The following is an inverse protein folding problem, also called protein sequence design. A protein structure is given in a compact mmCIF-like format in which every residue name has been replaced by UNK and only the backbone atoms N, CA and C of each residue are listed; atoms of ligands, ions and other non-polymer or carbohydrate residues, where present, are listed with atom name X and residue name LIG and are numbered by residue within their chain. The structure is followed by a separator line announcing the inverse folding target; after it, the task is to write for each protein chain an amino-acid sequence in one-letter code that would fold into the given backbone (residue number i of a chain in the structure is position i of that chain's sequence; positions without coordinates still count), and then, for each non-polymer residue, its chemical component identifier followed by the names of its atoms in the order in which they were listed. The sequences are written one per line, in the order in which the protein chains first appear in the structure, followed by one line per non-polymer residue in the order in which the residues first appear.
data_IF_830566106377
#
_entry.id   IF_830566106377
#
_cell.length_a   1.000
_cell.length_b   1.000
_cell.length_c   1.000
_cell.angle_alpha   90.00
_cell.angle_beta   90.00
_cell.angle_gamma   90.00
#
_symmetry.space_group_name_H-M   'P 1'
#
loop_
_entity.id
_entity.type
_entity.pdbx_description
1 polymer ?
#
# COMPACT_ATOMS: atom_id res chain seq x y z
N UNK A 1 -9.41 -14.32 -18.03
CA UNK A 1 -9.64 -14.63 -16.79
C UNK A 1 -8.32 -16.02 -16.60
N UNK A 2 -7.79 -16.04 -17.61
CA UNK A 2 -6.60 -17.28 -17.36
C UNK A 2 -5.27 -16.58 -17.15
N UNK A 3 -5.02 -15.04 -17.37
CA UNK A 3 -4.13 -14.11 -16.85
C UNK A 3 -4.31 -14.05 -15.07
N UNK A 4 -5.69 -14.21 -14.59
CA UNK A 4 -5.80 -13.59 -13.46
C UNK A 4 -5.70 -14.79 -12.53
N UNK A 5 -5.88 -16.07 -13.14
CA UNK A 5 -5.26 -17.22 -12.53
C UNK A 5 -3.71 -17.28 -12.14
N UNK A 6 -3.22 -17.31 -13.06
CA UNK A 6 -2.02 -17.16 -13.29
C UNK A 6 -1.21 -16.18 -12.22
N UNK A 7 -2.13 -15.42 -12.15
CA UNK A 7 -1.83 -13.89 -11.16
C UNK A 7 -1.83 -14.76 -9.71
N UNK A 8 -2.81 -15.79 -9.43
CA UNK A 8 -3.80 -15.99 -7.86
C UNK A 8 -2.25 -17.09 -7.59
N UNK A 9 -2.09 -17.92 -8.48
CA UNK A 9 -1.07 -19.00 -8.15
C UNK A 9 0.40 -18.81 -7.85
N UNK A 10 0.59 -17.52 -8.66
CA UNK A 10 1.99 -17.10 -8.27
C UNK A 10 2.64 -16.22 -6.95
N UNK A 11 1.00 -15.72 -6.45
CA UNK A 11 1.35 -15.02 -5.31
C UNK A 11 1.21 -15.90 -3.81
N UNK A 12 1.47 -17.33 -4.36
CA UNK A 12 1.66 -18.59 -3.35
C UNK A 12 0.48 -18.08 -1.84
N UNK A 13 -0.41 -17.40 -1.70
CA UNK A 13 -1.56 -16.97 -0.71
C UNK A 13 -2.18 -18.01 -0.37
N UNK A 14 -2.31 -18.08 1.65
CA UNK A 14 -2.96 -19.15 2.03
C UNK A 14 -4.78 -19.48 1.53
N UNK A 15 -5.01 -20.14 2.13
CA UNK A 15 -6.15 -20.70 1.96
C UNK A 15 -7.18 -19.72 3.03
N UNK A 16 -8.61 -19.36 2.42
CA UNK A 16 -9.71 -18.69 3.17
C UNK A 16 -10.19 -19.22 3.92
N UNK A 17 -11.57 -19.16 4.21
CA UNK A 17 -12.49 -19.99 5.01
C UNK A 17 -12.67 -20.89 5.07
N UNK A 18 -12.49 -21.47 3.56
CA UNK A 18 -13.18 -22.60 3.29
C UNK A 18 -11.87 -23.53 3.26
N UNK A 19 -10.67 -23.42 3.74
CA UNK A 19 -9.52 -24.23 3.28
C UNK A 19 -9.14 -25.03 2.16
N UNK A 20 -9.67 -24.33 0.79
CA UNK A 20 -9.15 -24.37 -0.37
C UNK A 20 -8.11 -23.87 -0.67
N UNK A 21 -7.16 -24.89 -0.83
CA UNK A 21 -5.61 -24.57 -0.94
C UNK A 21 -5.68 -24.32 -2.62
N UNK A 22 -4.07 -23.62 -3.70
CA UNK A 22 -4.23 -23.43 -4.66
C UNK A 22 -4.32 -24.53 -5.58
N UNK A 23 -3.58 -25.63 -5.13
CA UNK A 23 -3.68 -26.66 -6.06
C UNK A 23 -4.79 -27.47 -6.05
N UNK A 24 -6.10 -27.36 -5.01
CA UNK A 24 -7.75 -27.41 -4.90
C UNK A 24 -8.46 -26.68 -6.08
N UNK A 25 -7.83 -25.47 -5.99
CA UNK A 25 -8.41 -24.55 -6.92
C UNK A 25 -8.93 -24.72 -8.62
N UNK A 26 -7.46 -25.34 -9.03
CA UNK A 26 -7.16 -25.72 -10.57
C UNK A 26 -8.47 -26.66 -10.87
N UNK A 27 -8.23 -27.95 -10.11
CA UNK A 27 -9.21 -28.85 -10.19
C UNK A 27 -10.99 -28.62 -9.92
N UNK A 28 -11.19 -27.64 -8.90
CA UNK A 28 -12.32 -27.02 -8.79
C UNK A 28 -12.70 -26.04 -10.08
N UNK A 29 -11.74 -25.05 -10.72
CA UNK A 29 -12.20 -24.32 -11.77
C UNK A 29 -12.79 -25.20 -13.06
N UNK A 30 -12.02 -26.20 -13.10
CA UNK A 30 -12.29 -26.67 -14.29
C UNK A 30 -13.35 -27.50 -14.16
N UNK A 31 -13.83 -27.59 -13.42
CA UNK A 31 -14.98 -28.56 -13.02
C UNK A 31 -16.34 -27.81 -12.82
N UNK A 32 -16.00 -26.45 -12.29
CA UNK A 32 -16.93 -25.75 -12.17
C UNK A 32 -17.28 -24.35 -12.20
N UNK A 33 -16.35 -23.67 -13.70
CA UNK A 33 -16.36 -22.36 -14.22
C UNK A 33 -17.63 -21.99 -14.66
N UNK A 34 -18.34 -23.19 -15.74
CA UNK A 34 -19.39 -22.39 -15.83
C UNK A 34 -20.41 -22.32 -15.06
N UNK A 35 -20.57 -23.18 -13.99
CA UNK A 35 -22.01 -22.80 -13.11
C UNK A 35 -21.27 -21.16 -11.99
N UNK A 36 -20.17 -21.21 -11.96
CA UNK A 36 -19.75 -19.62 -11.50
C UNK A 36 -20.23 -18.76 -12.44
N UNK A 37 -19.82 -19.16 -13.63
CA UNK A 37 -20.01 -17.69 -14.81
C UNK A 37 -21.50 -17.03 -14.64
N UNK A 38 -22.31 -18.39 -14.86
CA UNK A 38 -23.51 -18.47 -15.10
C UNK A 38 -24.39 -17.91 -13.76
N UNK A 39 -23.81 -18.63 -12.37
CA UNK A 39 -24.09 -17.71 -11.01
C UNK A 39 -23.72 -15.96 -11.24
N UNK A 40 -22.80 -15.36 -11.43
CA UNK A 40 -22.15 -14.26 -11.67
C UNK A 40 -22.86 -13.49 -12.03
N UNK A 41 -23.45 -14.52 -13.62
CA UNK A 41 -24.44 -13.50 -14.92
C UNK A 41 -25.71 -13.01 -14.00
N UNK A 42 -26.49 -14.33 -13.43
CA UNK A 42 -27.53 -13.91 -12.69
C UNK A 42 -27.62 -13.06 -11.51
N UNK A 43 -26.48 -12.48 -11.23
CA UNK A 43 -26.01 -12.13 -9.77
C UNK A 43 -26.43 -13.42 -8.80
N UNK A 44 -26.20 -14.51 -8.72
CA UNK A 44 -26.58 -15.22 -7.51
C UNK A 44 -25.55 -15.64 -7.04
N UNK A 45 -23.83 -15.25 -7.51
CA UNK A 45 -22.63 -15.61 -6.69
C UNK A 45 -22.75 -15.14 -5.55
N UNK A 46 -22.62 -16.39 -4.74
CA UNK A 46 -22.56 -16.31 -2.98
C UNK A 46 -21.27 -15.80 -2.51
N UNK A 47 -20.90 -14.39 -2.31
CA UNK A 47 -19.46 -13.75 -1.96
C UNK A 47 -19.05 -14.97 -0.47
N UNK A 48 -17.92 -15.81 0.11
CA UNK A 48 -17.92 -16.24 0.79
C UNK A 48 -17.02 -15.11 2.08
N UNK A 49 -17.12 -15.63 3.02
CA UNK A 49 -16.49 -14.39 4.40
C UNK A 49 -15.33 -14.23 4.35
N UNK A 50 -14.55 -13.32 4.64
CA UNK A 50 -12.92 -13.10 4.77
C UNK A 50 -12.55 -13.70 6.33
N UNK A 51 -11.64 -14.61 5.86
CA UNK A 51 -10.73 -15.12 7.14
C UNK A 51 -9.98 -13.90 7.52
N UNK A 52 -9.79 -13.33 9.09
CA UNK A 52 -9.12 -12.23 9.52
C UNK A 52 -8.58 -12.43 10.41
N UNK A 53 -6.96 -12.75 9.96
CA UNK A 53 -5.98 -13.03 10.60
C UNK A 53 -5.10 -11.85 11.19
N UNK A 54 -4.65 -11.38 12.94
CA UNK A 54 -4.34 -10.86 13.26
C UNK A 54 -2.87 -10.92 13.06
N UNK A 55 -1.80 -9.79 12.73
CA UNK A 55 -0.47 -9.66 12.56
C UNK A 55 0.06 -8.31 13.40
N UNK A 56 0.90 -8.55 14.18
CA UNK A 56 1.21 -7.85 14.98
C UNK A 56 2.23 -6.46 14.76
N UNK A 57 1.69 -5.26 15.11
CA UNK A 57 2.79 -4.27 14.30
C UNK A 57 3.92 -3.80 15.47
N UNK A 58 5.33 -3.76 14.89
CA UNK A 58 6.47 -2.90 15.65
C UNK A 58 6.02 -2.48 17.12
N UNK A 59 4.90 -1.65 16.93
CA UNK A 59 4.07 -0.94 18.07
C UNK A 59 3.40 -1.32 18.99
N UNK A 60 3.19 -2.57 18.61
CA UNK A 60 2.44 -3.08 19.62
C UNK A 60 0.69 -3.44 19.30
N UNK A 61 0.34 -2.32 18.36
CA UNK A 61 -0.87 -2.43 17.75
C UNK A 61 -1.02 -3.84 16.61
N UNK A 62 -2.32 -3.72 16.44
CA UNK A 62 -2.83 -5.44 15.32
C UNK A 62 -2.96 -5.06 14.33
N UNK A 63 -2.69 -5.87 12.88
CA UNK A 63 -3.17 -5.51 11.71
C UNK A 63 -4.20 -6.01 11.38
N UNK A 64 -5.10 -6.29 11.05
CA UNK A 64 -6.24 -7.23 10.82
C UNK A 64 -6.09 -7.48 8.64
N UNK A 65 -5.18 -8.78 8.55
CA UNK A 65 -5.03 -8.87 7.25
C UNK A 65 -6.55 -9.92 7.17
N UNK A 66 -7.39 -9.67 5.82
CA UNK A 66 -7.94 -9.99 5.39
C UNK A 66 -7.78 -11.09 3.91
N UNK A 67 -7.86 -12.32 4.31
CA UNK A 67 -8.25 -13.40 3.16
C UNK A 67 -9.29 -14.25 3.08
N UNK A 68 -9.43 -13.67 1.53
CA UNK A 68 -10.78 -13.80 0.92
C UNK A 68 -10.47 -15.76 0.53
N UNK A 69 -11.43 -16.06 0.43
CA UNK A 69 -10.84 -17.47 -0.24
C UNK A 69 -10.62 -17.76 -2.04
N UNK A 70 -9.97 -18.77 -2.27
CA UNK A 70 -9.13 -18.67 -3.43
C UNK A 70 -9.76 -18.20 -4.81
N UNK A 71 -11.25 -18.51 -4.63
CA UNK A 71 -11.86 -18.05 -5.90
C UNK A 71 -12.36 -17.16 -5.87
N UNK A 72 -12.28 -16.34 -4.65
CA UNK A 72 -13.07 -15.13 -4.58
C UNK A 72 -11.98 -14.43 -5.07
N UNK A 73 -10.71 -14.37 -4.80
CA UNK A 73 -9.34 -13.97 -4.83
C UNK A 73 -9.27 -13.97 -6.69
N UNK A 74 -9.38 -15.27 -6.55
CA UNK A 74 -9.65 -15.00 -8.64
C UNK A 74 -10.63 -13.98 -9.32
N UNK A 75 -11.60 -14.23 -8.83
CA UNK A 75 -12.74 -13.54 -9.31
C UNK A 75 -12.28 -11.95 -9.14
N UNK A 76 -11.71 -11.37 -7.95
CA UNK A 76 -11.10 -10.22 -7.24
C UNK A 76 -10.00 -9.62 -8.26
N UNK A 77 -9.39 -10.45 -8.93
CA UNK A 77 -7.99 -10.47 -10.30
C UNK A 77 -8.36 -10.32 -11.13
N UNK A 78 -9.87 -10.86 -11.60
CA UNK A 78 -10.77 -10.70 -12.73
C UNK A 78 -10.83 -9.21 -13.08
N UNK A 79 -11.78 -8.88 -11.99
CA UNK A 79 -12.37 -7.41 -12.00
C UNK A 79 -11.12 -6.77 -11.90
N UNK A 80 -9.84 -6.81 -10.84
CA UNK A 80 -9.32 -6.00 -11.00
C UNK A 80 -8.64 -5.65 -12.11
N UNK A 81 -8.20 -6.61 -13.16
CA UNK A 81 -7.42 -6.46 -14.18
C UNK A 81 -7.94 -5.87 -15.06
N UNK A 82 -9.62 -6.08 -15.12
CA UNK A 82 -10.84 -5.60 -16.23
C UNK A 82 -10.78 -4.22 -16.31
N UNK A 83 -10.84 -3.79 -15.04
CA UNK A 83 -11.42 -2.41 -14.84
C UNK A 83 -9.88 -1.45 -14.57
N UNK A 84 -8.80 -1.66 -14.49
CA UNK A 84 -7.34 -0.74 -14.20
C UNK A 84 -7.40 -0.04 -15.19
N UNK A 85 -7.26 -0.31 -16.36
CA UNK A 85 -6.96 0.42 -17.30
C UNK A 85 -7.88 1.65 -17.31
N UNK A 86 -9.04 1.49 -17.41
CA UNK A 86 -10.28 2.44 -17.14
C UNK A 86 -9.80 3.48 -16.00
N UNK A 87 -9.24 3.52 -14.94
CA UNK A 87 -8.81 4.36 -13.95
C UNK A 87 -7.20 4.57 -14.31
N UNK A 88 -6.42 4.00 -14.30
CA UNK A 88 -5.11 4.22 -14.98
C UNK A 88 -4.84 5.16 -15.69
N UNK A 89 -5.60 5.30 -16.42
CA UNK A 89 -5.35 6.96 -17.44
C UNK A 89 -5.96 8.12 -17.07
N UNK A 90 -6.71 8.09 -15.88
CA UNK A 90 -6.86 9.12 -15.23
C UNK A 90 -5.82 9.32 -13.65
N UNK A 91 -5.50 8.55 -13.56
CA UNK A 91 -4.25 8.42 -12.25
C UNK A 91 -3.45 9.62 -12.53
N UNK A 92 -3.15 10.33 -11.44
CA UNK A 92 -1.61 11.36 -11.39
C UNK A 92 -0.78 11.12 -11.45
N UNK A 93 -0.14 12.07 -12.11
CA UNK A 93 0.99 11.56 -12.33
C UNK A 93 2.00 11.29 -11.11
N UNK A 94 2.11 11.96 -9.39
CA UNK A 94 2.64 11.93 -8.62
C UNK A 94 1.55 11.02 -7.60
N UNK A 95 1.32 9.85 -8.47
CA UNK A 95 0.39 8.67 -7.31
C UNK A 95 1.28 7.50 -7.42
N UNK A 96 2.21 6.82 -7.18
CA UNK A 96 3.10 5.93 -7.01
C UNK A 96 2.86 4.34 -6.56
N UNK A 97 2.26 4.46 -5.48
CA UNK A 97 1.18 3.02 -4.90
C UNK A 97 0.76 2.04 -5.91
N UNK A 98 0.94 0.71 -5.50
CA UNK A 98 -0.10 -0.13 -6.40
C UNK A 98 -0.64 0.17 -7.79
N UNK A 99 0.20 0.39 -8.40
CA UNK A 99 0.38 1.07 -9.90
C UNK A 99 1.03 0.37 -10.69
N UNK A 100 0.82 -0.05 -12.00
CA UNK A 100 1.77 -0.47 -13.40
C UNK A 100 2.83 0.56 -13.39
N UNK A 101 3.77 0.16 -13.70
CA UNK A 101 5.14 1.11 -13.97
C UNK A 101 5.51 2.25 -12.96
N UNK A 102 4.81 2.07 -11.74
CA UNK A 102 5.33 2.98 -10.86
C UNK A 102 5.50 2.12 -9.79
N UNK A 103 6.51 2.99 -8.98
CA UNK A 103 7.31 2.38 -7.84
C UNK A 103 8.06 3.35 -6.86
N UNK A 104 8.61 3.20 -5.76
CA UNK A 104 8.99 3.41 -4.47
C UNK A 104 10.00 4.55 -4.89
N UNK A 105 10.98 3.82 -5.98
CA UNK A 105 12.40 4.74 -6.49
C UNK A 105 12.31 5.91 -7.03
N UNK A 106 11.12 5.94 -8.06
CA UNK A 106 10.02 7.06 -8.61
C UNK A 106 9.59 8.06 -7.22
N UNK A 107 9.16 7.93 -6.64
CA UNK A 107 9.07 8.69 -5.81
C UNK A 107 9.43 9.47 -4.74
N UNK A 108 10.21 8.26 -4.46
CA UNK A 108 11.76 8.99 -3.32
C UNK A 108 12.67 9.81 -4.22
N UNK A 109 12.60 9.84 -5.64
CA UNK A 109 13.62 10.50 -6.47
C UNK A 109 12.71 12.03 -6.76
N UNK A 110 11.43 12.02 -6.83
CA UNK A 110 10.74 13.31 -7.49
C UNK A 110 10.70 13.60 -6.02
N UNK A 111 10.61 12.96 -4.77
CA UNK A 111 11.14 14.16 -3.40
C UNK A 111 11.87 14.56 -3.64
N UNK A 112 13.14 13.92 -3.22
CA UNK A 112 14.74 14.80 -3.63
C UNK A 112 14.26 15.68 -4.57
N UNK A 113 14.01 15.83 -5.48
CA UNK A 113 14.11 16.83 -6.52
C UNK A 113 13.34 17.69 -5.79
N UNK A 114 12.47 17.63 -5.46
CA UNK A 114 11.46 18.84 -4.88
C UNK A 114 12.15 19.23 -3.71
N UNK A 115 13.08 18.89 -2.49
CA UNK A 115 13.72 19.32 -1.79
C UNK A 115 14.87 19.94 -2.67
N UNK A 116 15.27 19.54 -3.21
CA UNK A 116 16.24 20.22 -3.82
C UNK A 116 16.07 21.80 -4.76
N UNK A 117 14.74 21.74 -5.16
CA UNK A 117 14.13 23.03 -5.84
C UNK A 117 13.78 24.18 -4.81
N UNK A 118 14.10 23.53 -3.02
CA UNK A 118 13.69 24.59 -2.23
C UNK A 118 12.46 24.67 -1.54
N UNK A 119 11.59 23.17 -1.92
CA UNK A 119 10.82 23.01 -1.13
C UNK A 119 10.84 22.38 0.16
N UNK A 120 11.27 23.36 1.26
CA UNK A 120 11.89 22.65 2.65
C UNK A 120 10.38 22.76 3.89
N UNK A 121 8.91 22.55 3.33
CA UNK A 121 8.54 22.36 4.17
C UNK A 121 7.36 21.28 3.49
N UNK A 122 7.27 20.35 4.65
CA UNK A 122 6.45 19.34 4.08
C UNK A 122 5.36 18.92 4.94
N UNK A 123 4.34 18.80 4.18
CA UNK A 123 3.15 18.49 5.13
C UNK A 123 2.60 17.06 4.92
N UNK A 124 3.02 16.37 6.11
CA UNK A 124 3.62 14.87 6.35
C UNK A 124 1.57 14.32 6.77
N UNK A 125 1.22 13.74 6.12
CA UNK A 125 -0.31 13.13 6.49
C UNK A 125 -0.37 11.63 6.82
N UNK A 126 -0.72 11.15 7.83
CA UNK A 126 -1.42 9.68 7.88
C UNK A 126 -2.35 9.68 8.24
N UNK A 127 -2.67 8.90 7.37
CA UNK A 127 -4.68 8.60 7.13
C UNK A 127 -4.96 7.52 8.79
N UNK A 128 -5.72 7.91 9.38
CA UNK A 128 -6.08 6.75 10.53
C UNK A 128 -6.95 5.69 9.91
N UNK A 129 -6.43 4.58 9.66
CA UNK A 129 -7.21 2.92 9.40
C UNK A 129 -7.35 3.21 8.08
N UNK A 130 -6.99 3.78 7.23
CA UNK A 130 -7.55 4.35 5.97
C UNK A 130 -8.20 2.98 5.58
N UNK A 131 -7.46 1.91 5.35
CA UNK A 131 -8.34 0.88 4.84
C UNK A 131 -9.42 0.15 5.56
N UNK A 132 -9.88 0.57 6.44
CA UNK A 132 -10.63 -0.07 7.64
C UNK A 132 -12.11 1.44 7.44
N UNK A 133 -12.19 2.32 7.30
CA UNK A 133 -12.68 3.64 7.18
C UNK A 133 -13.10 4.00 5.75
N UNK A 134 -12.99 3.20 4.61
CA UNK A 134 -13.21 3.61 3.24
C UNK A 134 -15.18 3.46 3.02
N UNK A 135 -15.45 5.01 3.31
CA UNK A 135 -16.75 5.00 2.36
C UNK A 135 -17.55 4.11 1.56
N UNK A 136 -18.35 2.98 2.07
CA UNK A 136 -18.81 1.69 0.22
C UNK A 136 -19.85 3.19 -0.27
N UNK A 137 -20.30 3.83 -0.28
CA UNK A 137 -21.27 4.84 -0.88
C UNK A 137 -20.67 5.42 -1.56
N UNK A 138 -19.47 5.88 -1.05
CA UNK A 138 -18.68 6.96 -1.95
C UNK A 138 -17.83 5.98 -2.91
N UNK A 139 -17.33 5.17 -2.20
CA UNK A 139 -16.38 4.07 -3.79
C UNK A 139 -16.91 3.96 -4.49
N UNK A 140 -18.54 3.17 -4.07
CA UNK A 140 -19.11 2.63 -5.29
C UNK A 140 -19.65 3.76 -6.37
N UNK A 141 -19.96 4.87 -5.47
CA UNK A 141 -20.38 6.34 -6.21
C UNK A 141 -18.81 6.44 -7.52
N UNK A 142 -17.91 6.48 -7.48
CA UNK A 142 -16.76 7.09 -7.61
C UNK A 142 -16.74 5.72 -8.87
N UNK A 143 -16.53 4.30 -8.66
CA UNK A 143 -17.05 3.61 -9.71
C UNK A 143 -17.92 3.17 -10.35
N UNK A 144 -19.06 3.61 -10.40
CA UNK A 144 -20.08 3.93 -10.96
C UNK A 144 -19.85 4.87 -12.16
N UNK A 145 -19.09 5.64 -11.82
CA UNK A 145 -18.45 6.94 -12.93
C UNK A 145 -18.27 6.53 -14.24
N UNK A 146 -17.31 5.36 -13.81
CA UNK A 146 -16.61 4.78 -14.95
C UNK A 146 -16.69 2.93 -15.36
N UNK A 147 -17.44 2.41 -14.55
CA UNK A 147 -17.83 0.72 -14.78
C UNK A 147 -19.52 0.77 -14.27
N UNK A 148 -19.25 1.20 -15.48
CA UNK A 148 -21.33 1.11 -16.34
C UNK A 148 -21.69 -0.50 -15.70
N UNK A 149 -20.89 -1.61 -15.34
CA UNK A 149 -21.54 -2.70 -15.81
C UNK A 149 -22.16 -3.23 -13.75
N UNK A 150 -23.69 -3.77 -14.16
CA UNK A 150 -24.40 -3.32 -12.98
C UNK A 150 -23.72 -4.47 -12.07
N UNK A 151 -23.74 -5.81 -13.19
CA UNK A 151 -22.86 -7.55 -12.31
C UNK A 151 -21.70 -6.94 -11.72
N UNK A 152 -20.83 -6.41 -12.44
CA UNK A 152 -19.68 -5.97 -11.93
C UNK A 152 -19.51 -5.30 -10.45
N UNK A 153 -20.15 -3.96 -10.46
CA UNK A 153 -20.80 -3.20 -9.38
C UNK A 153 -21.45 -3.71 -8.14
N UNK A 154 -22.52 -4.83 -8.21
CA UNK A 154 -23.19 -5.47 -7.40
C UNK A 154 -22.17 -6.76 -6.62
N UNK A 155 -21.40 -7.15 -7.81
CA UNK A 155 -20.04 -8.27 -7.15
C UNK A 155 -18.98 -7.26 -6.52
N UNK A 156 -18.98 -6.05 -6.84
CA UNK A 156 -17.73 -5.58 -5.66
C UNK A 156 -18.50 -4.97 -4.39
N UNK A 157 -19.59 -4.61 -4.57
CA UNK A 157 -20.41 -4.56 -3.22
C UNK A 157 -20.78 -5.65 -2.94
N UNK A 158 -20.93 -6.85 -2.94
CA UNK A 158 -20.80 -8.00 -2.14
C UNK A 158 -19.42 -8.01 -1.42
N UNK A 159 -18.62 -8.10 -2.05
CA UNK A 159 -16.77 -8.42 -1.55
C UNK A 159 -16.45 -7.36 -0.35
N UNK A 160 -17.45 -5.99 -0.86
CA UNK A 160 -17.05 -4.97 0.34
C UNK A 160 -17.72 -5.16 1.22
N UNK A 161 -19.09 -6.00 1.40
CA UNK A 161 -19.68 -6.14 2.73
C UNK A 161 -19.77 -7.38 3.32
N UNK A 162 -18.78 -8.13 2.49
CA UNK A 162 -18.34 -9.91 2.89
C UNK A 162 -17.99 -9.74 4.38
N UNK A 163 -18.60 -10.64 5.52
CA UNK A 163 -17.93 -10.64 6.48
C UNK A 163 -16.56 -11.37 7.06
N UNK A 164 -15.70 -10.41 7.83
CA UNK A 164 -15.17 -11.19 8.90
C UNK A 164 -14.57 -11.85 9.52
N UNK A 165 -14.34 -13.55 9.27
CA UNK A 165 -14.69 -14.29 10.58
C UNK A 165 -13.23 -14.09 11.66
N UNK A 166 -13.32 -13.95 12.84
CA UNK A 166 -12.50 -13.58 13.61
C UNK A 166 -12.83 -14.92 14.78
N UNK A 167 -11.56 -15.35 15.08
CA UNK A 167 -11.63 -16.05 16.22
C UNK A 167 -12.82 -16.96 16.35
N UNK A 168 -13.21 -17.59 15.29
CA UNK A 168 -14.67 -17.95 15.30
C UNK A 168 -15.92 -16.75 14.92
N UNK A 169 -15.56 -15.74 14.97
CA UNK A 169 -17.05 -14.53 15.03
C UNK A 169 -16.99 -13.99 13.93
N UNK A 170 -18.32 -13.85 13.36
CA UNK A 170 -18.80 -13.50 12.03
C UNK A 170 -19.21 -11.46 12.12
N UNK A 171 -18.11 -10.81 11.82
CA UNK A 171 -18.28 -9.38 11.97
C UNK A 171 -18.71 -9.06 10.94
N UNK A 172 -19.83 -8.43 11.03
CA UNK A 172 -20.64 -7.61 9.70
C UNK A 172 -19.53 -6.34 9.38
N UNK A 173 -19.76 -6.18 8.43
CA UNK A 173 -18.84 -5.09 7.56
C UNK A 173 -19.58 -3.99 6.93
N UNK A 174 -19.83 -2.19 7.61
CA UNK A 174 -20.56 -0.96 6.51
C UNK A 174 -19.46 -0.39 5.94
N UNK A 175 -18.02 -0.72 6.27
CA UNK A 175 -17.29 0.23 5.34
C UNK A 175 -15.80 -0.59 5.96
N UNK A 176 -14.74 0.35 4.59
CA UNK A 176 -13.84 -0.23 4.76
C UNK A 176 -13.53 -1.67 3.64
N UNK A 177 -12.09 -1.57 3.00
CA UNK A 177 -11.43 -2.64 2.50
C UNK A 177 -10.69 -3.64 3.01
N UNK A 178 -10.70 -4.67 2.25
CA UNK A 178 -10.10 -5.62 3.24
C UNK A 178 -8.63 -5.80 3.21
N UNK A 179 -7.48 -5.51 3.90
CA UNK A 179 -6.43 -5.85 3.97
C UNK A 179 -6.12 -6.74 3.11
N UNK A 180 -5.67 -7.31 2.18
CA UNK A 180 -5.13 -8.69 1.82
C UNK A 180 -6.01 -9.35 0.36
N UNK A 181 -7.15 -8.40 0.01
CA UNK A 181 -7.77 -8.42 -0.93
C UNK A 181 -7.23 -7.90 -2.60
N UNK A 182 -7.28 -9.12 -3.79
CA UNK A 182 -6.52 -8.87 -4.78
C UNK A 182 -7.21 -6.96 -5.19
N UNK A 183 -8.44 -6.60 -5.21
CA UNK A 183 -9.23 -5.72 -5.66
C UNK A 183 -9.12 -4.48 -4.90
N UNK A 184 -8.44 -5.01 -3.32
CA UNK A 184 -8.27 -3.47 -2.27
C UNK A 184 -7.51 -2.27 -2.74
N UNK A 185 -6.09 -2.68 -3.46
CA UNK A 185 -4.99 -1.78 -4.15
C UNK A 185 -5.85 -0.65 -4.81
N UNK A 186 -6.63 -1.47 -5.83
CA UNK A 186 -6.96 -0.31 -7.03
C UNK A 186 -7.96 0.26 -6.55
N UNK A 187 -9.11 0.10 -5.34
CA UNK A 187 -10.34 0.62 -4.78
C UNK A 187 -9.85 1.48 -3.98
N UNK A 188 -8.64 1.76 -3.56
CA UNK A 188 -7.70 2.23 -2.51
C UNK A 188 -7.38 3.91 -3.19
N UNK A 189 -6.60 3.72 -3.94
CA UNK A 189 -6.24 4.05 -5.19
C UNK A 189 -7.64 4.93 -6.41
N UNK A 190 -8.42 4.23 -6.10
CA UNK A 190 -9.93 5.08 -7.18
C UNK A 190 -10.25 6.05 -5.47
N UNK A 191 -10.32 6.03 -4.45
CA UNK A 191 -10.39 6.63 -3.40
C UNK A 191 -9.99 7.83 -3.34
N UNK A 192 -8.83 7.73 -3.21
CA UNK A 192 -7.63 8.70 -3.00
C UNK A 192 -7.44 9.16 -4.62
N UNK A 193 -8.15 8.82 -5.62
CA UNK A 193 -7.76 9.75 -6.77
C UNK A 193 -8.52 11.15 -6.75
N UNK A 194 -9.43 11.29 -5.76
CA UNK A 194 -10.18 12.41 -5.32
C UNK A 194 -9.43 13.43 -4.67
N UNK A 195 -8.79 13.02 -3.87
CA UNK A 195 -7.56 14.20 -3.26
C UNK A 195 -6.34 14.54 -4.43
N UNK A 196 -5.84 13.23 -5.23
CA UNK A 196 -4.87 13.32 -6.04
C UNK A 196 -5.55 14.90 -7.05
N UNK A 197 -6.91 14.68 -7.80
CA UNK A 197 -7.79 15.73 -7.96
C UNK A 197 -7.35 17.18 -7.50
N UNK A 198 -8.05 17.12 -6.11
CA UNK A 198 -7.59 18.21 -5.69
C UNK A 198 -6.50 18.80 -5.53
N UNK A 199 -5.34 17.97 -5.35
CA UNK A 199 -4.12 18.93 -5.19
C UNK A 199 -3.65 19.49 -5.68
N UNK A 200 -3.46 18.35 -7.15
CA UNK A 200 -3.23 18.82 -8.38
C UNK A 200 -3.78 20.22 -8.90
N UNK A 201 -5.38 20.14 -8.36
CA UNK A 201 -6.35 21.52 -9.19
C UNK A 201 -5.80 22.83 -8.67
N UNK A 202 -5.03 22.68 -7.86
CA UNK A 202 -4.31 23.71 -6.67
C UNK A 202 -3.24 24.14 -7.06
N UNK A 203 -2.50 23.29 -7.81
CA UNK A 203 -1.19 23.29 -8.12
C UNK A 203 -0.17 23.04 -7.09
N UNK A 204 -0.70 22.33 -6.38
CA UNK A 204 0.20 22.33 -5.12
C UNK A 204 1.41 20.85 -5.51
N UNK A 205 2.14 20.46 -5.05
CA UNK A 205 3.17 19.56 -5.02
C UNK A 205 3.21 18.68 -3.97
N UNK A 206 3.09 17.50 -4.42
CA UNK A 206 2.75 16.13 -3.61
C UNK A 206 3.35 15.27 -4.10
N UNK A 207 3.49 14.27 -3.15
CA UNK A 207 3.71 12.37 -3.55
C UNK A 207 2.44 11.58 -2.75
N UNK A 208 2.04 10.68 -3.60
CA UNK A 208 1.27 9.44 -3.11
C UNK A 208 1.90 8.76 -3.16
N UNK A 209 2.16 7.84 -2.08
CA UNK A 209 2.25 6.05 -2.00
C UNK A 209 1.27 5.57 -1.60
N UNK A 210 0.23 4.93 -2.05
CA UNK A 210 -0.77 3.92 -1.53
C UNK A 210 -1.58 5.31 -0.23
N UNK A 211 -1.94 4.96 0.93
CA UNK A 211 -2.35 5.88 1.53
C UNK A 211 -1.43 6.59 2.68
N UNK A 212 0.25 6.83 2.16
CA UNK A 212 0.90 7.51 2.92
C UNK A 212 1.11 8.79 1.78
N UNK A 213 1.02 10.59 2.10
CA UNK A 213 0.96 11.17 1.20
C UNK A 213 1.97 12.33 1.79
N UNK A 214 2.30 13.22 0.72
CA UNK A 214 3.32 14.62 1.32
C UNK A 214 3.02 15.58 0.47
N UNK A 215 2.97 17.06 0.89
CA UNK A 215 2.72 17.88 0.32
C UNK A 215 3.88 18.72 0.87
N UNK A 216 4.96 19.50 -0.46
CA UNK A 216 5.76 20.34 -0.22
C UNK A 216 5.76 21.66 -0.53
N UNK A 217 6.14 22.52 -0.09
CA UNK A 217 5.93 24.13 -0.15
C UNK A 217 7.18 24.54 0.71
N UNK A 218 7.17 26.08 -0.03
CA UNK A 218 8.46 27.01 0.57
C UNK A 218 8.55 27.86 1.62
N UNK A 219 7.48 27.85 2.32
CA UNK A 219 7.01 28.06 3.33
C UNK A 219 6.40 27.61 4.64
N UNK A 220 6.79 27.64 5.59
CA UNK A 220 6.06 27.43 6.82
C UNK A 220 4.53 27.79 6.77
N UNK A 221 3.76 29.42 6.57
CA UNK A 221 3.35 29.58 6.26
C UNK A 221 1.94 28.93 5.35
N UNK A 222 2.80 28.95 4.26
CA UNK A 222 1.96 28.23 2.92
C UNK A 222 1.91 26.26 3.71
N UNK A 223 2.69 26.03 3.91
CA UNK A 223 2.29 24.72 5.12
C UNK A 223 1.42 24.47 5.89
N UNK A 224 0.74 25.18 6.71
CA UNK A 224 -0.05 25.31 7.64
C UNK A 224 -1.53 25.77 6.43
N UNK A 225 -1.41 26.60 5.99
CA UNK A 225 -2.42 26.79 5.06
C UNK A 225 -3.24 25.51 4.15
N UNK A 226 -2.05 25.09 3.18
CA UNK A 226 -2.77 23.52 2.80
C UNK A 226 -3.24 22.65 3.27
N UNK A 227 -2.43 22.33 4.88
CA UNK A 227 -2.93 21.18 5.75
C UNK A 227 -4.27 21.51 6.43
N UNK A 228 -4.52 22.73 6.77
CA UNK A 228 -5.70 22.87 6.95
C UNK A 228 -6.76 22.83 5.59
N UNK A 229 -6.56 22.97 4.80
CA UNK A 229 -7.42 22.76 3.49
C UNK A 229 -7.90 21.67 3.15
N UNK A 230 -6.33 20.70 2.65
CA UNK A 230 -6.48 19.48 2.72
C UNK A 230 -7.39 18.51 4.00
N UNK A 231 -6.87 18.84 5.23
CA UNK A 231 -7.19 18.10 6.39
C UNK A 231 -9.08 17.94 5.86
N UNK A 232 -9.89 19.56 5.75
CA UNK A 232 -11.08 19.81 5.45
C UNK A 232 -11.84 18.97 4.60
N UNK A 233 -10.79 19.06 3.45
CA UNK A 233 -11.11 18.08 2.21
C UNK A 233 -11.26 16.43 2.06
N UNK A 234 -10.23 15.75 3.36
CA UNK A 234 -10.28 14.75 3.82
C UNK A 234 -11.62 14.15 4.73
N UNK A 235 -12.08 15.16 5.72
CA UNK A 235 -13.50 14.59 6.42
C UNK A 235 -14.62 15.00 5.81
N UNK A 236 -14.26 16.24 5.15
CA UNK A 236 -15.77 16.47 4.69
C UNK A 236 -15.89 15.89 3.69
N UNK A 237 -15.03 15.53 2.50
CA UNK A 237 -15.54 15.18 1.23
C UNK A 237 -15.43 13.22 1.08
N UNK A 238 -13.77 13.02 1.56
CA UNK A 238 -13.87 12.02 1.72
C UNK A 238 -14.34 10.57 2.86
N UNK A 239 -14.61 11.71 3.83
CA UNK A 239 -15.12 10.87 5.21
C UNK A 239 -14.09 10.36 5.96
N UNK A 240 -12.30 10.90 5.48
CA UNK A 240 -11.42 10.08 6.32
C UNK A 240 -11.13 10.74 7.25
N UNK A 241 -10.11 9.92 8.16
CA UNK A 241 -9.85 10.94 9.19
C UNK A 241 -8.19 11.05 9.69
N UNK A 242 -7.37 11.96 9.65
CA UNK A 242 -6.23 11.98 9.98
C UNK A 242 -5.74 11.54 11.14
N UNK A 243 -4.20 10.93 11.39
CA UNK A 243 -3.39 10.42 12.60
C UNK A 243 -2.64 11.90 12.79
N UNK A 244 -3.44 12.49 13.97
CA UNK A 244 -3.09 13.87 14.68
C UNK A 244 -1.82 13.63 15.07
N UNK A 245 -1.45 12.55 15.58
CA UNK A 245 0.33 12.08 16.23
C UNK A 245 1.41 11.93 15.48
N UNK A 246 0.67 11.35 14.38
CA UNK A 246 1.82 11.29 13.48
C UNK A 246 2.12 12.16 12.20
N UNK A 247 1.02 12.78 11.61
CA UNK A 247 0.46 14.02 11.15
C UNK A 247 1.47 15.27 11.37
N UNK A 248 2.21 15.88 10.70
CA UNK A 248 2.67 17.30 10.88
C UNK A 248 3.41 18.14 9.92
N UNK A 249 4.22 19.32 10.01
CA UNK A 249 4.84 19.73 9.14
C UNK A 249 6.38 19.81 9.48
N UNK A 250 6.63 19.20 8.63
CA UNK A 250 8.19 18.50 8.45
C UNK A 250 9.13 19.10 8.00
N UNK A 251 10.46 19.39 8.63
CA UNK A 251 11.74 19.65 7.61
C UNK A 251 12.22 19.13 7.03
N UNK A 252 13.12 18.65 5.84
CA UNK A 252 13.95 17.47 4.95
C UNK A 252 14.64 16.50 6.22
N UNK A 253 15.59 17.19 7.18
CA UNK A 253 16.32 16.35 8.56
C UNK A 253 15.44 15.86 9.15
N UNK A 254 13.84 15.97 9.48
CA UNK A 254 12.76 15.54 10.41
C UNK A 254 12.06 14.83 9.34
N UNK A 255 11.75 14.34 8.64
CA UNK A 255 10.69 13.84 7.51
C UNK A 255 11.60 12.45 6.81
N UNK A 256 10.82 11.31 7.19
CA UNK A 256 11.02 9.72 6.57
C UNK A 256 10.15 9.62 5.20
N UNK A 257 10.38 9.43 4.26
CA UNK A 257 9.20 8.61 3.42
C UNK A 257 9.48 7.31 3.25
N UNK A 258 8.88 6.44 2.79
CA UNK A 258 9.06 5.00 2.51
C UNK A 258 10.45 4.40 3.24
N UNK A 259 10.74 4.25 4.03
CA UNK A 259 12.25 4.08 4.86
C UNK A 259 13.08 4.48 4.54
N UNK A 260 13.11 5.41 4.17
CA UNK A 260 14.08 6.61 3.64
C UNK A 260 14.18 7.72 4.65
N UNK A 261 14.96 8.58 5.03
CA UNK A 261 15.25 9.70 5.88
C UNK A 261 16.19 10.84 4.81
N UNK A 262 16.22 12.34 5.27
CA UNK A 262 17.02 12.83 4.61
C UNK A 262 18.40 13.26 5.14
N UNK A 263 19.47 13.57 5.30
CA UNK A 263 20.79 13.53 5.54
C UNK A 263 21.37 14.90 5.12
N UNK A 264 22.06 15.49 6.08
CA UNK A 264 22.91 16.69 5.13
C UNK A 264 24.46 16.46 5.27
N UNK A 265 24.54 16.57 3.89
CA UNK A 265 26.13 15.65 3.39
C UNK A 265 26.88 17.30 3.44
N UNK A 266 27.94 17.23 4.71
CA UNK A 266 29.09 18.12 4.56
C UNK A 266 30.40 18.07 3.20
N UNK A 267 29.99 18.81 2.35
CA UNK A 267 31.04 18.94 1.22
C UNK A 267 31.90 20.08 1.76
N UNK A 268 33.16 20.04 1.43
CA UNK A 268 34.04 21.22 1.57
C UNK A 268 33.99 22.51 1.37
N UNK A 269 33.19 22.71 0.04
CA UNK A 269 33.09 23.85 -0.88
C UNK A 269 31.27 24.36 -0.37
N UNK A 270 30.55 23.57 -0.25
CA UNK A 270 28.92 24.40 -0.30
C UNK A 270 28.21 23.43 0.82
N UNK A 271 26.99 23.60 1.33
CA UNK A 271 25.81 23.64 2.50
C UNK A 271 25.42 22.75 1.25
N UNK A 272 25.64 21.01 1.54
CA UNK A 272 24.87 20.21 0.49
C UNK A 272 23.42 19.99 0.68
N UNK A 273 23.04 20.19 -0.17
CA UNK A 273 21.90 19.59 -0.52
C UNK A 273 21.14 17.88 0.75
N UNK A 274 20.09 18.31 0.97
CA UNK A 274 19.77 17.20 1.99
C UNK A 274 19.72 16.09 0.93
N UNK A 275 20.01 14.76 1.27
CA UNK A 275 20.13 13.41 0.54
C UNK A 275 19.59 12.22 0.95
N UNK A 276 18.98 11.87 0.52
CA UNK A 276 18.12 10.20 0.78
C UNK A 276 19.26 9.39 1.39
N UNK A 277 18.95 8.71 2.57
CA UNK A 277 19.80 7.63 3.00
C UNK A 277 18.98 6.61 3.67
N UNK A 278 19.03 5.33 3.95
CA UNK A 278 18.22 4.88 4.90
C UNK A 278 17.62 5.30 6.00
N UNK A 279 16.44 5.18 6.78
CA UNK A 279 16.16 5.70 7.90
C UNK A 279 16.75 4.55 9.14
N UNK A 280 17.19 5.03 10.10
CA UNK A 280 17.35 4.17 11.55
C UNK A 280 16.76 2.38 11.44
N UNK A 281 14.95 3.04 11.14
CA UNK A 281 14.22 1.88 11.21
C UNK A 281 14.41 0.72 10.07
N UNK A 282 14.79 1.03 9.17
CA UNK A 282 15.20 0.14 8.02
C UNK A 282 16.59 -0.38 8.47
N UNK A 283 17.81 0.24 8.79
CA UNK A 283 18.57 0.06 9.60
C UNK A 283 18.55 -1.30 10.52
N UNK A 284 17.76 -1.08 11.67
CA UNK A 284 17.57 -2.07 12.37
C UNK A 284 16.54 -3.26 12.16
N UNK A 285 15.91 -3.03 11.06
CA UNK A 285 14.84 -4.71 10.33
C UNK A 285 15.95 -5.19 9.74
N UNK A 286 17.05 -4.77 8.90
CA UNK A 286 17.80 -5.34 8.65
C UNK A 286 18.97 -5.74 9.18
N UNK A 287 19.51 -5.33 10.73
CA UNK A 287 20.14 -6.10 11.94
C UNK A 287 19.46 -7.27 12.65
N UNK A 288 18.04 -6.93 12.26
CA UNK A 288 17.31 -7.71 12.87
C UNK A 288 16.81 -9.06 12.25
N UNK A 289 16.93 -8.77 11.25
CA UNK A 289 16.91 -10.16 9.86
C UNK A 289 18.26 -10.99 10.16
N UNK A 290 19.46 -10.12 9.87
CA UNK A 290 20.78 -10.98 9.66
C UNK A 290 20.97 -11.91 11.09
N UNK A 291 20.45 -10.68 12.83
CA UNK A 291 20.78 -11.67 13.88
C UNK A 291 20.12 -12.59 13.78
N UNK A 292 18.61 -13.37 13.12
CA UNK A 292 17.68 -14.24 12.96
C UNK A 292 18.40 -14.91 12.26
N UNK A 293 18.89 -14.71 11.06
CA UNK A 293 19.53 -16.04 10.45
C UNK A 293 21.08 -16.37 10.77
N UNK A 294 21.91 -15.88 11.81
CA UNK A 294 23.16 -16.32 11.84
C UNK A 294 22.89 -16.33 13.30
N UNK A 295 22.15 -16.64 13.85
CA UNK A 295 21.43 -17.82 15.28
C UNK A 295 22.49 -18.83 15.17
N UNK A 296 23.35 -19.05 16.66
CA UNK A 296 23.71 -20.41 16.52
C UNK A 296 22.66 -21.76 16.67
N UNK A 297 21.48 -21.33 17.31
CA UNK A 297 20.38 -22.39 17.68
C UNK A 297 19.59 -22.48 15.99
N UNK A 298 19.73 -22.03 15.01
CA UNK A 298 19.20 -22.02 13.82
C UNK A 298 19.63 -23.83 13.22
N UNK A 299 18.93 -24.60 13.16
CA UNK A 299 19.25 -26.21 12.70
C UNK A 299 19.24 -25.43 10.54
N UNK A 300 20.15 -25.03 10.00
CA UNK A 300 20.21 -24.71 8.63
C UNK A 300 21.71 -24.98 8.29
N UNK A 301 22.16 -25.55 7.08
CA UNK A 301 23.26 -25.63 6.76
C UNK A 301 24.00 -24.34 6.49
N UNK A 302 24.86 -24.20 6.46
CA UNK A 302 25.91 -22.72 6.23
C UNK A 302 25.81 -22.67 5.05
N UNK A 303 25.48 -22.89 3.46
CA UNK A 303 24.99 -23.04 2.37
C UNK A 303 23.78 -22.13 2.32
N UNK A 304 23.14 -22.71 2.94
CA UNK A 304 21.48 -22.13 3.52
C UNK A 304 21.68 -20.81 4.02
N UNK A 305 22.42 -20.28 4.63
CA UNK A 305 22.75 -19.47 5.84
C UNK A 305 23.39 -18.45 4.77
N UNK A 306 24.32 -18.43 3.90
CA UNK A 306 25.00 -17.60 3.60
C UNK A 306 23.93 -17.25 2.27
N UNK A 307 23.15 -18.18 1.52
CA UNK A 307 21.98 -17.56 0.57
C UNK A 307 21.36 -16.82 1.21
N UNK A 308 20.54 -16.99 2.12
CA UNK A 308 19.65 -16.01 3.07
C UNK A 308 20.00 -15.00 3.44
N UNK A 309 21.75 -15.12 3.75
CA UNK A 309 22.25 -13.48 4.09
C UNK A 309 22.43 -12.57 2.92
N UNK A 310 22.62 -13.73 1.42
CA UNK A 310 22.78 -12.67 0.57
C UNK A 310 21.27 -12.40 -0.02
N UNK A 311 20.21 -12.66 -0.05
CA UNK A 311 19.07 -12.84 -0.40
C UNK A 311 18.36 -11.13 0.28
N UNK A 312 18.24 -11.28 1.88
CA UNK A 312 18.18 -10.22 2.77
C UNK A 312 19.30 -9.03 2.28
N UNK A 313 20.30 -8.98 2.15
CA UNK A 313 21.32 -8.02 1.91
C UNK A 313 21.35 -7.48 0.71
N UNK A 314 21.09 -8.17 -0.76
CA UNK A 314 20.83 -7.49 -2.15
C UNK A 314 19.19 -7.26 -2.01
N UNK A 315 18.34 -7.44 -1.06
CA UNK A 315 16.89 -7.01 -1.41
C UNK A 315 16.58 -5.81 -0.74
N UNK A 316 17.69 -5.58 0.49
CA UNK A 316 17.60 -4.55 1.27
C UNK A 316 18.51 -3.37 -0.16
N UNK A 317 19.81 -3.41 -0.11
CA UNK A 317 20.68 -2.61 -1.24
C UNK A 317 20.05 -2.24 -2.05
N UNK A 318 19.05 -3.23 -2.81
CA UNK A 318 18.13 -2.73 -3.86
C UNK A 318 17.57 -1.69 -3.75
N UNK A 319 16.48 -1.71 -2.92
CA UNK A 319 15.66 -1.16 -2.10
C UNK A 319 15.97 0.12 -1.65
N UNK A 320 17.22 0.68 -1.47
CA UNK A 320 17.66 1.32 -0.93
C UNK A 320 18.89 2.32 -1.30
N UNK A 321 19.20 1.88 -2.69
CA UNK A 321 20.16 2.41 -3.69
C UNK A 321 19.54 3.18 -4.17
N UNK A 322 18.88 4.13 -3.83
CA UNK A 322 17.91 4.96 -4.63
C UNK A 322 19.58 6.53 -4.70
N UNK A 323 20.11 6.74 -3.74
CA UNK A 323 21.91 7.07 -3.78
C UNK A 323 22.40 6.96 -3.60
N UNK A 324 23.91 6.48 -4.10
CA UNK A 324 24.97 5.68 -3.63
C UNK A 324 26.19 6.06 -2.19
N UNK A 325 24.74 7.22 -1.75
CA UNK A 325 26.03 7.50 -0.74
C UNK A 325 25.69 7.24 0.72
N UNK A 326 25.50 5.78 1.24
CA UNK A 326 25.41 4.75 1.10
C UNK A 326 26.09 4.51 3.06
N UNK A 327 27.03 4.30 3.04
CA UNK A 327 27.92 3.81 3.85
C UNK A 327 28.96 4.23 4.30
N UNK A 328 29.38 5.54 3.97
CA UNK A 328 30.69 5.99 4.89
C UNK A 328 30.70 6.78 6.37
N UNK A 329 29.71 7.14 6.60
CA UNK A 329 29.89 8.00 8.02
C UNK A 329 28.87 7.55 9.07
N UNK A 330 28.24 6.05 9.05
CA UNK A 330 27.98 5.63 10.81
C UNK A 330 29.21 5.26 11.69
N UNK A 331 30.01 5.62 12.39
CA UNK A 331 30.63 5.56 13.55
C UNK A 331 30.16 3.94 14.03
N UNK A 332 31.54 3.04 13.43
CA UNK A 332 31.19 1.75 14.15
C UNK A 332 31.37 1.77 15.77
N UNK A 333 30.17 1.53 16.37
CA UNK A 333 29.55 1.40 17.75
C UNK A 333 29.61 -0.13 17.42
N UNK A 334 30.56 -0.83 17.68
CA UNK A 334 30.35 -2.40 17.70
C UNK A 334 30.63 -2.75 19.34
#
# INVERSE_FOLDING_TARGET
MHLAYLHVLKNKGSAGVDGMSLTEMTTYVEKHRDEIAQALYKGEYKVQPILGVEIPKSNGKVRLLGIPTVIDRWLQQCVTQSITLKFELEFKAYSYGFRPNKNAHQCLQQSQKYIHEGYQHIVDIDLKNFFDEVNHCLLLQLLYNKVKCPITLRLIRKWLRAPILIKGKLIKRRKGVPQGSPLSPLLSNIMLHELDKELEKNGYKYLRYADDFSIYTKSRSQAKAIGNKVFLFLQNKLKLQINREKSGIRTPLNFEILGCRYVSMYTKEARAKPELAASAKSWKTLTEKLKFITRKTKAISLNERIQKINEVQRGWINYTKVNYILVQNEPSKI
#
